data_IF_268658217977
#
_entry.id   IF_268658217977
#
_cell.length_a   1.000
_cell.length_b   1.000
_cell.length_c   1.000
_cell.angle_alpha   90.00
_cell.angle_beta   90.00
_cell.angle_gamma   90.00
#
_symmetry.space_group_name_H-M   'P 1'
#
loop_
_entity.id
_entity.type
_entity.pdbx_description
1 polymer ?
#
# COMPACT_ATOMS: atom_id res chain seq x y z
N UNK A 1 0.64 8.22 -22.40
CA UNK A 1 0.22 7.22 -22.74
C UNK A 1 -0.77 7.07 -21.61
N UNK A 2 -2.03 7.64 -21.83
CA UNK A 2 -3.51 7.50 -21.22
C UNK A 2 -3.71 5.87 -21.20
N UNK A 3 -4.05 5.24 -19.99
CA UNK A 3 -4.13 4.53 -19.59
C UNK A 3 -6.25 4.21 -19.32
N UNK A 4 -7.30 3.78 -19.91
CA UNK A 4 -8.24 3.87 -19.86
C UNK A 4 -8.52 3.00 -18.61
N UNK A 5 -10.00 3.69 -17.98
CA UNK A 5 -10.69 3.34 -16.55
C UNK A 5 -11.09 1.94 -16.67
N UNK A 6 -11.39 1.27 -17.86
CA UNK A 6 -11.83 -0.42 -17.84
C UNK A 6 -10.26 -0.94 -18.30
N UNK A 7 -9.12 -1.00 -18.37
CA UNK A 7 -8.20 -1.77 -19.07
C UNK A 7 -7.39 -1.27 -17.66
N UNK A 8 -7.35 -0.52 -16.79
CA UNK A 8 -6.44 -0.59 -15.35
C UNK A 8 -8.01 -1.74 -14.70
N UNK A 9 -9.10 -1.32 -14.54
CA UNK A 9 -9.80 -2.22 -13.53
C UNK A 9 -9.76 -3.53 -13.97
N UNK A 10 -9.81 -3.97 -15.53
CA UNK A 10 -9.12 -5.10 -15.92
C UNK A 10 -7.90 -6.26 -15.34
N UNK A 11 -7.20 -5.12 -15.52
CA UNK A 11 -5.97 -5.71 -15.15
C UNK A 11 -5.87 -5.48 -13.43
N UNK A 12 -6.41 -4.93 -12.95
CA UNK A 12 -6.76 -5.12 -11.25
C UNK A 12 -7.27 -6.11 -10.83
N UNK A 13 -8.33 -6.82 -11.83
CA UNK A 13 -9.20 -7.92 -11.38
C UNK A 13 -8.40 -8.99 -11.80
N UNK A 14 -8.11 -8.98 -12.96
CA UNK A 14 -6.92 -10.09 -13.53
C UNK A 14 -5.86 -10.42 -12.31
N UNK A 15 -5.42 -9.40 -11.58
CA UNK A 15 -3.93 -9.36 -10.61
C UNK A 15 -4.56 -10.03 -9.43
N UNK A 16 -5.99 -9.57 -9.07
CA UNK A 16 -6.55 -10.19 -7.96
C UNK A 16 -6.68 -11.92 -7.95
N UNK A 17 -7.42 -12.48 -9.03
CA UNK A 17 -7.99 -13.69 -9.35
C UNK A 17 -6.43 -14.33 -9.41
N UNK A 18 -5.47 -14.42 -10.06
CA UNK A 18 -4.08 -14.64 -10.06
C UNK A 18 -3.67 -15.07 -9.03
N UNK A 19 -3.91 -13.97 -7.73
CA UNK A 19 -3.53 -14.06 -6.21
C UNK A 19 -4.57 -14.92 -5.16
N UNK A 20 -6.12 -15.18 -5.81
CA UNK A 20 -7.27 -16.04 -5.00
C UNK A 20 -7.01 -17.02 -4.28
N UNK A 21 -6.18 -17.93 -4.37
CA UNK A 21 -5.84 -18.42 -3.15
C UNK A 21 -4.97 -18.33 -1.78
N UNK A 22 -3.93 -17.70 -2.23
CA UNK A 22 -3.25 -16.44 -0.64
C UNK A 22 -4.79 -15.77 -0.34
N UNK A 23 -5.33 -15.11 -0.92
CA UNK A 23 -6.24 -14.28 -0.67
C UNK A 23 -7.58 -14.43 0.30
N UNK A 24 -7.96 -16.28 0.16
CA UNK A 24 -8.64 -16.68 0.51
C UNK A 24 -8.46 -17.82 1.60
N UNK A 25 -6.87 -17.98 2.23
CA UNK A 25 -6.30 -18.56 2.76
C UNK A 25 -7.09 -18.85 4.28
N UNK A 26 -7.64 -17.04 5.11
CA UNK A 26 -8.17 -17.27 6.02
C UNK A 26 -9.36 -18.02 6.12
N UNK A 27 -10.12 -18.76 4.98
CA UNK A 27 -11.15 -19.48 5.27
C UNK A 27 -10.50 -20.67 5.97
N UNK A 28 -9.48 -21.14 5.37
CA UNK A 28 -9.28 -22.38 5.77
C UNK A 28 -8.09 -22.56 6.83
N UNK A 29 -7.70 -21.30 7.23
CA UNK A 29 -6.74 -21.01 8.63
C UNK A 29 -6.86 -19.95 9.35
N UNK A 30 -7.66 -20.32 10.49
CA UNK A 30 -8.12 -19.29 11.44
C UNK A 30 -7.24 -19.10 11.87
N UNK A 31 -5.52 -18.81 11.55
CA UNK A 31 -4.66 -18.13 12.56
C UNK A 31 -4.50 -16.45 11.50
N UNK A 32 -4.94 -16.60 10.19
CA UNK A 32 -4.40 -15.93 9.29
C UNK A 32 -5.68 -14.52 9.37
N UNK A 33 -5.41 -13.70 9.86
CA UNK A 33 -6.79 -12.69 10.02
C UNK A 33 -7.17 -12.12 8.78
N UNK A 34 -8.71 -12.09 8.31
CA UNK A 34 -8.91 -11.73 7.50
C UNK A 34 -9.02 -10.03 6.84
N UNK A 35 -8.50 -9.51 7.81
CA UNK A 35 -7.59 -7.88 7.21
C UNK A 35 -6.21 -7.73 7.42
N UNK A 36 -6.19 -6.90 6.67
CA UNK A 36 -4.52 -6.04 6.99
C UNK A 36 -4.61 -5.21 7.23
N UNK A 37 -4.70 -4.83 8.97
CA UNK A 37 -4.91 -3.66 9.54
C UNK A 37 -3.38 -3.81 10.74
N UNK A 38 -2.88 -5.10 10.50
CA UNK A 38 -1.65 -5.19 11.36
C UNK A 38 -0.70 -4.57 10.18
N UNK A 39 -0.71 -5.52 9.14
CA UNK A 39 0.42 -4.66 8.06
C UNK A 39 0.18 -3.64 7.56
N UNK A 40 -1.01 -3.03 7.19
CA UNK A 40 -1.30 -1.97 6.68
C UNK A 40 -0.36 -0.83 8.36
N UNK A 41 -0.90 -0.95 9.26
CA UNK A 41 -0.18 0.01 10.60
C UNK A 41 1.40 -0.20 10.63
N UNK A 42 1.68 -1.21 10.40
CA UNK A 42 3.43 -2.00 10.19
C UNK A 42 4.67 -1.01 9.46
N UNK A 43 3.44 -0.82 7.93
CA UNK A 43 4.33 -0.36 6.66
C UNK A 43 3.93 1.01 6.86
N UNK A 44 2.67 1.64 7.30
CA UNK A 44 2.65 3.28 7.70
C UNK A 44 3.83 3.93 7.88
N UNK A 45 4.23 4.04 9.30
CA UNK A 45 5.35 4.55 9.74
C UNK A 45 6.53 4.76 8.69
N UNK A 46 6.76 3.35 7.76
CA UNK A 46 8.05 3.07 6.99
C UNK A 46 7.28 4.25 5.51
N UNK A 47 6.08 4.39 5.01
CA UNK A 47 5.94 4.88 3.73
C UNK A 47 6.01 6.43 4.47
N UNK A 48 5.92 6.71 5.47
CA UNK A 48 5.07 8.28 6.07
C UNK A 48 7.38 8.84 6.32
N UNK A 49 7.95 8.03 6.71
CA UNK A 49 9.08 8.15 7.11
C UNK A 49 9.96 8.45 5.93
N UNK A 50 9.53 7.46 4.44
CA UNK A 50 10.53 7.50 3.64
C UNK A 50 9.53 9.01 2.72
N UNK A 51 8.53 9.31 2.80
CA UNK A 51 7.72 10.75 2.36
C UNK A 51 8.59 11.74 2.92
N UNK A 52 8.95 11.98 4.24
CA UNK A 52 9.19 12.80 4.82
C UNK A 52 10.63 13.19 4.64
N UNK A 53 11.76 11.73 4.16
CA UNK A 53 13.06 11.64 4.16
C UNK A 53 12.88 12.70 2.50
N UNK A 54 12.28 12.64 1.64
CA UNK A 54 12.48 13.64 0.78
C UNK A 54 12.13 14.62 1.07
N UNK A 55 11.52 15.55 2.11
CA UNK A 55 11.20 17.00 2.08
C UNK A 55 12.54 17.04 3.38
N UNK A 56 13.44 16.55 4.10
CA UNK A 56 13.71 17.06 4.66
C UNK A 56 15.21 17.06 4.29
N UNK A 57 15.08 17.95 3.39
CA UNK A 57 16.38 18.32 2.76
C UNK A 57 16.17 20.22 1.55
N UNK A 58 14.98 20.34 1.70
CA UNK A 58 14.01 21.42 0.81
C UNK A 58 14.46 22.64 2.16
N UNK A 59 15.39 23.68 1.98
CA UNK A 59 15.75 24.77 2.49
C UNK A 59 14.44 25.74 2.59
N UNK A 60 13.88 25.52 3.98
CA UNK A 60 13.05 26.69 4.08
C UNK A 60 12.16 26.53 5.33
N UNK A 61 12.88 26.44 6.45
CA UNK A 61 12.17 25.90 8.06
C UNK A 61 12.44 25.94 8.97
N UNK A 62 14.20 26.81 8.66
CA UNK A 62 14.81 26.90 10.15
C UNK A 62 15.79 28.54 10.25
N UNK A 63 14.82 29.52 10.34
CA UNK A 63 15.55 30.74 10.60
C UNK A 63 14.43 31.98 10.71
N UNK A 64 14.15 32.10 11.52
CA UNK A 64 13.74 33.91 12.08
C UNK A 64 13.23 33.64 13.66
N UNK A 65 14.17 34.29 14.39
CA UNK A 65 13.92 35.42 15.23
C UNK A 65 13.28 36.16 14.72
#
# INVERSE_FOLDING_TARGET
>A
MHRQPEEQAAEAIRYALSRWQGLSRFLDDGRVEIDSNVVERAIRPIALNRRNALFAGSDGGGGER
#
